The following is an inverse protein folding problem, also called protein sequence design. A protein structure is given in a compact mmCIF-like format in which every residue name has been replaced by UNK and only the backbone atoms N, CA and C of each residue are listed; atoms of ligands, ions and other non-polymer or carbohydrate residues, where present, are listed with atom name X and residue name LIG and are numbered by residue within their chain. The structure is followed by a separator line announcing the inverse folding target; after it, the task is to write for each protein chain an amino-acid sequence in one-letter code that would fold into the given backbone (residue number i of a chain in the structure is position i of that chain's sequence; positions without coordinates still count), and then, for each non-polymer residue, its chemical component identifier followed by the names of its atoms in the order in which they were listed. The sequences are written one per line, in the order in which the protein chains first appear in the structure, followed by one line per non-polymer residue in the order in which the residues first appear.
data_IF_929071542219
#
_entry.id   IF_929071542219
#
_cell.length_a   1.000
_cell.length_b   1.000
_cell.length_c   1.000
_cell.angle_alpha   90.00
_cell.angle_beta   90.00
_cell.angle_gamma   90.00
#
_symmetry.space_group_name_H-M   'P 1'
#
loop_
_entity.id
_entity.type
_entity.pdbx_description
1 polymer ?
#
# COMPACT_ATOMS: atom_id res chain seq x y z
N UNK A 1 36.03 -2.75 10.29
CA UNK A 1 34.72 -2.58 11.33
C UNK A 1 33.08 -1.88 11.10
N UNK A 2 33.49 -1.06 10.75
CA UNK A 2 32.42 0.13 10.46
C UNK A 2 32.00 0.12 9.19
N UNK A 3 32.40 -0.58 8.44
CA UNK A 3 32.03 -0.36 6.72
C UNK A 3 31.20 -1.57 6.71
N UNK A 4 31.45 -2.99 7.52
CA UNK A 4 30.35 -3.77 7.19
C UNK A 4 28.76 -3.39 8.20
N UNK A 5 29.05 -2.63 9.33
CA UNK A 5 27.69 -2.28 10.14
C UNK A 5 27.22 -1.51 9.27
N UNK A 6 27.91 -0.45 8.46
CA UNK A 6 27.13 0.58 7.67
C UNK A 6 26.25 -0.23 6.49
N UNK A 7 27.06 -1.31 6.43
CA UNK A 7 26.35 -1.85 4.96
C UNK A 7 25.38 -2.88 5.20
N UNK A 8 25.45 -3.64 6.58
CA UNK A 8 24.07 -4.17 6.86
C UNK A 8 22.64 -3.01 6.97
N UNK A 9 23.34 -1.68 7.61
CA UNK A 9 22.21 -1.19 7.64
C UNK A 9 21.25 -1.03 6.51
N UNK A 10 22.08 -0.52 5.64
CA UNK A 10 21.90 -0.04 4.38
C UNK A 10 20.96 -1.02 3.87
N UNK A 11 21.48 -2.30 3.54
CA UNK A 11 20.74 -3.57 3.22
C UNK A 11 19.52 -3.50 3.82
N UNK A 12 19.44 -3.41 5.07
CA UNK A 12 18.13 -3.58 5.90
C UNK A 12 17.40 -2.32 5.53
N UNK A 13 17.60 -1.22 5.17
CA UNK A 13 16.95 -0.14 5.05
C UNK A 13 16.44 -0.66 3.35
N UNK A 14 17.06 -0.91 2.83
CA UNK A 14 16.84 -0.93 1.48
C UNK A 14 15.48 -2.14 1.12
N UNK A 15 16.30 -3.37 2.16
CA UNK A 15 15.28 -4.21 2.19
C UNK A 15 13.30 -4.01 2.77
N UNK A 16 13.69 -3.08 3.75
CA UNK A 16 12.50 -2.75 4.27
C UNK A 16 11.75 -1.43 3.91
N UNK A 17 12.19 -0.82 3.16
CA UNK A 17 11.50 0.39 2.04
C UNK A 17 11.48 -0.26 0.40
N UNK A 18 11.95 -1.57 0.18
CA UNK A 18 11.69 -2.07 -1.12
C UNK A 18 10.58 -2.73 -1.19
N UNK A 19 9.94 -3.36 -0.21
CA UNK A 19 8.63 -4.29 0.31
C UNK A 19 7.61 -2.88 0.18
N UNK A 20 7.50 -2.16 0.78
CA UNK A 20 6.54 -1.11 1.13
C UNK A 20 5.73 -0.32 0.20
N UNK A 21 6.38 0.06 -0.82
CA UNK A 21 6.12 1.35 -1.84
C UNK A 21 5.43 1.30 -3.04
N UNK A 22 5.82 0.49 -3.86
CA UNK A 22 6.10 0.64 -5.12
C UNK A 22 4.75 0.01 -5.45
N UNK A 23 3.97 -0.85 -5.06
CA UNK A 23 3.07 -2.15 -5.56
C UNK A 23 1.41 -1.11 -4.88
N UNK A 24 1.84 -0.80 -3.80
CA UNK A 24 1.03 0.29 -2.87
C UNK A 24 0.49 1.11 -3.33
N UNK A 25 1.34 1.94 -3.79
CA UNK A 25 1.10 3.88 -4.36
C UNK A 25 0.39 3.76 -5.92
N UNK A 26 0.57 2.06 -6.37
CA UNK A 26 0.29 1.83 -7.93
C UNK A 26 -1.41 1.13 -7.74
N UNK A 27 -1.79 0.37 -6.73
CA UNK A 27 -3.20 0.12 -6.03
C UNK A 27 -3.96 1.37 -5.43
N UNK A 28 -3.16 2.40 -4.69
CA UNK A 28 -3.85 3.53 -4.41
C UNK A 28 -4.71 4.38 -5.37
N UNK A 29 -3.18 4.84 -6.46
CA UNK A 29 -3.92 5.40 -7.09
C UNK A 29 -4.79 5.32 -8.37
N UNK A 30 -4.55 4.10 -8.76
CA UNK A 30 -5.94 3.63 -9.23
C UNK A 30 -7.43 3.55 -8.23
N UNK A 31 -7.68 3.57 -7.58
CA UNK A 31 -8.48 3.36 -6.70
C UNK A 31 -9.18 4.72 -6.69
N UNK A 32 -8.06 5.50 -6.31
CA UNK A 32 -8.08 7.07 -6.37
C UNK A 32 -8.96 7.97 -7.69
N UNK A 33 -8.34 6.77 -9.03
CA UNK A 33 -8.33 6.97 -10.04
C UNK A 33 -9.86 7.08 -10.89
N UNK A 34 -10.13 5.70 -10.05
CA UNK A 34 -11.70 5.38 -10.46
C UNK A 34 -12.55 5.84 -9.39
N UNK A 35 -12.23 6.48 -8.06
CA UNK A 35 -13.13 7.20 -7.28
C UNK A 35 -13.15 8.66 -7.56
N UNK A 36 -12.10 8.97 -8.46
CA UNK A 36 -12.22 10.80 -8.45
C UNK A 36 -12.07 11.35 -7.13
N UNK A 37 -10.92 11.20 -6.19
CA UNK A 37 -10.80 11.24 -4.77
C UNK A 37 -9.76 11.60 -4.51
N UNK A 38 -9.07 12.31 -3.40
CA UNK A 38 -7.62 12.51 -3.44
C UNK A 38 -6.94 11.16 -2.88
N UNK A 39 -5.86 10.59 -2.97
CA UNK A 39 -5.40 9.88 -2.28
C UNK A 39 -5.10 9.56 -0.97
N UNK A 40 -4.92 10.85 -0.35
CA UNK A 40 -4.97 10.76 1.43
C UNK A 40 -6.33 9.79 2.19
N UNK A 41 -7.27 10.04 1.83
CA UNK A 41 -8.50 9.54 2.60
C UNK A 41 -7.99 7.61 2.06
N UNK A 42 -7.51 7.41 1.61
CA UNK A 42 -6.96 5.59 1.23
C UNK A 42 -5.57 5.38 2.07
N UNK A 43 -4.46 6.54 2.40
CA UNK A 43 -3.47 6.53 2.95
C UNK A 43 -4.23 6.26 4.51
N UNK A 44 -4.67 6.95 4.38
CA UNK A 44 -5.44 7.02 6.31
C UNK A 44 -6.17 5.74 6.46
N UNK A 45 -7.02 5.28 5.75
CA UNK A 45 -8.00 4.22 6.51
C UNK A 45 -6.99 3.02 6.32
N UNK A 46 -5.82 2.69 5.32
CA UNK A 46 -4.86 1.42 5.20
C UNK A 46 -3.98 1.68 6.02
N UNK A 47 -3.57 2.76 6.68
CA UNK A 47 -2.69 3.34 7.83
C UNK A 47 -3.88 3.09 9.24
N UNK A 48 -4.69 2.98 9.49
CA UNK A 48 -5.55 3.12 10.45
C UNK A 48 -6.03 1.16 10.27
N UNK A 49 -6.06 0.16 9.36
CA UNK A 49 -6.19 -1.58 9.44
C UNK A 49 -4.84 -1.73 10.01
N UNK A 50 -4.01 -0.58 10.06
CA UNK A 50 -2.55 -1.91 10.37
C UNK A 50 -2.02 -2.50 9.03
N UNK A 51 -0.59 -2.93 9.57
CA UNK A 51 0.23 -3.67 8.73
C UNK A 51 0.23 -4.82 7.93
N UNK A 52 -0.95 -5.68 8.67
CA UNK A 52 -1.22 -6.61 8.17
C UNK A 52 -2.71 -6.80 7.44
N UNK A 53 -3.49 -6.42 7.93
CA UNK A 53 -4.98 -5.96 6.98
C UNK A 53 -4.89 -4.81 5.67
N UNK A 54 -4.29 -4.06 5.97
CA UNK A 54 -3.64 -2.48 4.95
C UNK A 54 -2.54 -3.23 4.24
N UNK A 55 -2.14 -4.76 4.23
CA UNK A 55 -0.86 -5.51 3.18
C UNK A 55 -2.19 -6.83 2.58
N UNK A 56 -2.84 -7.23 2.94
CA UNK A 56 -4.01 -8.17 2.25
C UNK A 56 -4.89 -7.23 1.63
N UNK A 57 -5.74 -5.99 1.69
CA UNK A 57 -6.24 -5.91 1.64
C UNK A 57 -5.37 -4.56 -0.12
N UNK A 58 -4.23 -4.00 -0.03
CA UNK A 58 -3.16 -3.50 -0.94
C UNK A 58 -3.35 -4.89 -2.12
N UNK A 59 -2.54 -6.42 -1.56
CA UNK A 59 -2.69 -7.21 -2.61
C UNK A 59 -3.97 -7.28 -3.09
N UNK A 60 -5.02 -7.53 -2.29
CA UNK A 60 -6.16 -7.56 -3.14
C UNK A 60 -6.91 -6.54 -4.20
N UNK A 61 -6.34 -5.45 -3.74
CA UNK A 61 -6.41 -4.41 -5.15
C UNK A 61 -5.44 -4.25 -6.25
N UNK A 62 -4.72 -5.25 -6.31
CA UNK A 62 -3.84 -5.72 -6.83
C UNK A 62 -3.61 -6.76 -7.95
N UNK A 63 -5.04 -7.68 -7.64
CA UNK A 63 -6.05 -8.32 -8.79
C UNK A 63 -6.54 -7.57 -9.63
N UNK A 64 -6.33 -7.71 -10.90
CA UNK A 64 -6.91 -7.28 -12.31
C UNK A 64 -8.40 -7.01 -12.39
N UNK A 65 -9.30 -8.16 -11.23
CA UNK A 65 -10.59 -7.70 -11.57
C UNK A 65 -11.42 -6.20 -11.49
N UNK A 66 -12.19 -6.15 -11.89
CA UNK A 66 -13.16 -4.89 -11.68
C UNK A 66 -14.05 -4.82 -10.32
N UNK A 67 -14.04 -6.16 -10.08
CA UNK A 67 -15.26 -5.88 -9.23
C UNK A 67 -14.50 -6.46 -7.74
N UNK A 68 -12.79 -6.44 -8.03
CA UNK A 68 -12.62 -6.30 -6.84
C UNK A 68 -12.29 -4.94 -5.86
N UNK A 69 -11.86 -3.85 -7.55
CA UNK A 69 -11.88 -2.53 -7.37
C UNK A 69 -13.16 -2.00 -6.78
N UNK A 70 -13.96 -2.38 -6.83
CA UNK A 70 -15.44 -1.88 -6.81
C UNK A 70 -15.90 -2.17 -5.41
N UNK A 71 -15.23 -3.47 -4.75
CA UNK A 71 -15.89 -3.77 -3.26
C UNK A 71 -14.70 -2.41 -2.34
N UNK A 72 -13.42 -2.56 -3.01
CA UNK A 72 -12.71 -1.77 -1.87
C UNK A 72 -12.84 -0.29 -2.14
N UNK A 73 -13.31 -0.14 -2.96
CA UNK A 73 -14.20 1.59 -2.93
C UNK A 73 -15.32 1.20 -1.94
N UNK A 74 -16.12 0.68 -2.17
CA UNK A 74 -17.50 0.32 -1.04
C UNK A 74 -17.21 0.36 0.46
N UNK A 75 -15.53 -0.57 0.59
CA UNK A 75 -15.22 -0.68 2.19
C UNK A 75 -14.49 0.73 2.24
N UNK A 76 -13.72 1.38 1.27
CA UNK A 76 -13.81 3.02 1.65
C UNK A 76 -14.76 3.86 2.31
N UNK A 77 -15.75 3.53 1.63
CA UNK A 77 -17.46 4.30 1.59
C UNK A 77 -17.83 3.95 2.93
N UNK A 78 -17.51 2.98 4.16
CA UNK A 78 -17.70 2.47 5.45
C UNK A 78 -16.96 2.75 6.18
N UNK A 79 -16.18 2.95 5.98
CA UNK A 79 -14.63 3.39 6.67
C UNK A 79 -14.93 4.72 7.30
#
# INVERSE_FOLDING_TARGET
MIWLILATFVVVFIVGFRVLPSDTRRAIRRLSERLNIDVVPIESMIDQMGKTAGGEFLQYLHRPDESHLQNAAQVLLIW
#
